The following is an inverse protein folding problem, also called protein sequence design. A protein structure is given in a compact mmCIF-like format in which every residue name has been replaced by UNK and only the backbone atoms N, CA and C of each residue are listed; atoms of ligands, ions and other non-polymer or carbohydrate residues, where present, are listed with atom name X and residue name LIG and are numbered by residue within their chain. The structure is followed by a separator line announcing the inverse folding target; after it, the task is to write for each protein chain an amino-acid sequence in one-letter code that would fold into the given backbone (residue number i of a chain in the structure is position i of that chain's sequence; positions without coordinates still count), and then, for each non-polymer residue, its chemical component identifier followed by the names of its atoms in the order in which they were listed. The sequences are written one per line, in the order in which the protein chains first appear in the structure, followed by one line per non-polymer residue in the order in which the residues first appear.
data_IF_454434332451
#
_entry.id   IF_454434332451
#
_cell.length_a   1.000
_cell.length_b   1.000
_cell.length_c   1.000
_cell.angle_alpha   90.00
_cell.angle_beta   90.00
_cell.angle_gamma   90.00
#
_symmetry.space_group_name_H-M   'P 1'
#
loop_
_entity.id
_entity.type
_entity.pdbx_description
1 polymer ?
#
# COMPACT_ATOMS: atom_id res chain seq x y z
N UNK A 1 4.70 9.77 12.04
CA UNK A 1 3.68 9.07 10.64
C UNK A 1 2.65 10.01 10.51
N UNK A 2 2.81 10.06 9.24
CA UNK A 2 1.30 11.30 8.63
C UNK A 2 0.35 10.12 8.04
N UNK A 3 -1.22 10.28 8.55
CA UNK A 3 -1.90 9.37 8.65
C UNK A 3 -2.31 9.24 6.88
N UNK A 4 -2.86 10.78 6.21
CA UNK A 4 -2.90 10.73 4.82
C UNK A 4 -2.18 9.96 4.27
N UNK A 5 -0.86 9.56 4.34
CA UNK A 5 0.19 8.98 3.43
C UNK A 5 -0.34 7.34 3.42
N UNK A 6 -0.75 6.90 4.40
CA UNK A 6 -2.04 5.46 4.32
C UNK A 6 -2.39 5.61 3.59
N UNK A 7 -3.12 6.29 3.24
CA UNK A 7 -4.60 6.08 2.32
C UNK A 7 -4.40 6.81 0.85
N UNK A 8 -2.78 7.42 0.87
CA UNK A 8 -2.48 7.90 -0.45
C UNK A 8 -1.71 6.59 -1.51
N UNK A 9 -0.74 6.20 -0.13
CA UNK A 9 -0.13 4.77 -0.38
C UNK A 9 -1.08 3.40 -0.77
N UNK A 10 -2.06 3.07 -0.17
CA UNK A 10 -3.16 2.22 -0.25
C UNK A 10 -4.07 2.71 -1.66
N UNK A 11 -4.12 3.92 -1.87
CA UNK A 11 -4.96 3.91 -3.51
C UNK A 11 -4.00 3.67 -4.03
N UNK A 12 -2.98 4.31 -4.29
CA UNK A 12 -1.35 3.82 -5.17
C UNK A 12 -1.24 2.43 -5.66
N UNK A 13 -1.17 1.29 -4.31
CA UNK A 13 -1.10 -0.17 -4.32
C UNK A 13 -2.72 -0.58 -5.01
N UNK A 14 -4.05 -0.22 -4.74
CA UNK A 14 -4.70 -0.70 -5.27
C UNK A 14 -5.28 -0.63 -6.54
N UNK A 15 -4.62 0.56 -7.09
CA UNK A 15 -4.53 1.01 -8.47
C UNK A 15 -3.25 0.20 -9.19
N UNK A 16 -2.85 -0.10 -8.89
CA UNK A 16 -0.98 -0.80 -9.53
C UNK A 16 -0.05 -0.30 -9.56
N UNK A 17 -0.09 1.29 -9.39
CA UNK A 17 1.05 1.99 -9.21
C UNK A 17 1.93 2.03 -8.89
N UNK A 18 1.91 1.35 -7.05
CA UNK A 18 2.92 1.16 -6.49
C UNK A 18 2.90 -0.36 -5.87
N UNK A 19 3.94 -1.13 -5.41
CA UNK A 19 3.59 -2.54 -5.08
C UNK A 19 3.82 -2.36 -3.06
N UNK A 20 3.33 -2.58 -2.23
CA UNK A 20 2.84 -3.04 -1.03
C UNK A 20 4.22 -3.22 -0.49
N UNK A 21 5.05 -3.96 -1.30
CA UNK A 21 6.44 -4.85 -0.88
C UNK A 21 7.16 -5.69 -1.93
N UNK A 22 8.19 -5.62 -1.85
CA UNK A 22 9.24 -5.91 -3.00
C UNK A 22 8.93 -7.30 -3.60
N UNK A 23 8.62 -6.92 -4.95
CA UNK A 23 8.62 -8.37 -5.81
C UNK A 23 9.59 -8.44 -6.45
N UNK A 24 9.98 -9.25 -6.62
CA UNK A 24 11.34 -10.08 -7.72
C UNK A 24 11.11 -9.46 -9.05
N UNK A 25 12.09 -8.86 -9.77
CA UNK A 25 11.79 -8.08 -10.91
C UNK A 25 11.26 -7.01 -11.35
N UNK A 26 10.10 -6.40 -10.32
CA UNK A 26 9.31 -5.22 -9.80
C UNK A 26 10.26 -4.28 -10.50
N UNK A 27 9.50 -3.30 -11.41
CA UNK A 27 10.15 -1.96 -11.81
C UNK A 27 9.08 -0.83 -10.96
N UNK A 28 7.98 -1.12 -10.17
CA UNK A 28 7.17 -0.14 -9.31
C UNK A 28 7.69 0.30 -8.34
N UNK A 29 7.45 1.36 -8.14
CA UNK A 29 8.16 2.26 -6.20
C UNK A 29 7.08 0.99 -5.35
N UNK A 30 7.92 1.03 -4.12
CA UNK A 30 7.11 -0.14 -2.86
C UNK A 30 7.00 1.42 -1.67
N UNK A 31 5.99 0.89 -0.98
CA UNK A 31 5.67 2.00 0.32
C UNK A 31 6.58 1.57 0.76
N UNK A 32 7.04 2.21 1.71
CA UNK A 32 8.14 2.63 2.33
C UNK A 32 7.81 1.54 3.56
N UNK A 33 9.00 0.95 4.36
CA UNK A 33 8.96 -0.01 5.64
C UNK A 33 8.38 0.85 6.58
N UNK A 34 8.24 1.94 7.12
CA UNK A 34 7.33 2.51 7.76
C UNK A 34 5.79 2.97 7.56
N UNK A 35 5.24 2.46 6.94
CA UNK A 35 4.05 2.72 6.00
C UNK A 35 3.40 1.09 5.66
N UNK A 36 4.32 0.12 5.17
CA UNK A 36 3.75 -1.35 5.01
C UNK A 36 2.79 -1.62 5.69
N UNK A 37 3.10 -1.98 7.07
CA UNK A 37 1.77 -2.47 8.04
C UNK A 37 0.78 -2.16 8.12
N UNK A 38 0.70 -0.25 7.95
CA UNK A 38 -0.19 0.43 8.30
C UNK A 38 -1.26 0.09 6.96
N UNK A 39 -0.58 0.41 5.73
CA UNK A 39 -1.38 0.68 4.50
C UNK A 39 -1.72 -0.93 3.99
N UNK A 40 -1.22 -2.32 4.74
CA UNK A 40 -1.92 -3.30 4.48
C UNK A 40 -2.92 -3.72 5.29
N UNK A 41 -3.41 -2.92 6.69
CA UNK A 41 -4.36 -2.87 7.15
C UNK A 41 -5.69 -2.37 6.25
N UNK A 42 -5.22 -1.17 6.11
CA UNK A 42 -5.85 -0.41 5.28
C UNK A 42 -6.82 -0.87 4.49
N UNK A 43 -6.09 -1.78 3.42
CA UNK A 43 -6.26 -2.61 2.57
C UNK A 43 -7.29 -3.75 2.65
N UNK A 44 -7.11 -4.18 4.25
CA UNK A 44 -7.78 -5.19 4.25
C UNK A 44 -9.29 -5.00 4.67
N UNK A 45 -9.20 -3.67 5.54
CA UNK A 45 -10.48 -3.33 6.07
C UNK A 45 -11.16 -2.58 4.54
N UNK A 46 -11.43 -2.06 3.60
CA UNK A 46 -11.40 -2.14 2.59
C UNK A 46 -12.01 -3.50 1.45
N UNK A 47 -11.35 -4.28 1.43
CA UNK A 47 -11.45 -5.81 0.94
C UNK A 47 -12.58 -6.58 1.51
N UNK A 48 -13.11 -6.31 2.78
CA UNK A 48 -13.95 -6.81 3.64
C UNK A 48 -15.48 -6.65 2.92
N UNK A 49 -15.38 -5.40 2.51
CA UNK A 49 -17.06 -4.59 2.37
C UNK A 49 -16.72 -4.85 0.53
N UNK A 50 -16.95 -6.34 -0.12
CA UNK A 50 -17.30 -6.55 -1.50
C UNK A 50 -18.26 -7.97 -1.30
#
# INVERSE_FOLDING_TARGET
MKNYLITAYGYLVKVGVWDLEIIEGGTKKVVPENYRLAVAGYLAEQTVVQ
#
